data_IF_475713169307
#
_entry.id   IF_475713169307
#
_cell.length_a   1.000
_cell.length_b   1.000
_cell.length_c   1.000
_cell.angle_alpha   90.00
_cell.angle_beta   90.00
_cell.angle_gamma   90.00
#
_symmetry.space_group_name_H-M   'P 1'
#
loop_
_entity.id
_entity.type
_entity.pdbx_description
1 polymer ?
#
# COMPACT_ATOMS: atom_id res chain seq x y z
N UNK A 1 31.15 -20.57 63.17
CA UNK A 1 29.93 -19.88 62.81
C UNK A 1 30.42 -18.59 62.25
N UNK A 2 30.54 -17.87 61.18
CA UNK A 2 29.86 -17.84 59.88
C UNK A 2 31.11 -17.57 59.17
N UNK A 3 30.76 -18.71 57.68
CA UNK A 3 30.33 -18.69 56.37
C UNK A 3 29.87 -17.37 55.91
N UNK A 4 30.24 -17.02 54.51
CA UNK A 4 29.80 -16.94 53.09
C UNK A 4 30.94 -16.15 52.49
N UNK A 5 31.87 -16.96 51.02
CA UNK A 5 31.36 -17.59 50.32
C UNK A 5 31.45 -16.67 49.07
N UNK A 6 32.74 -16.36 48.67
CA UNK A 6 32.74 -15.63 47.04
C UNK A 6 31.69 -16.37 46.12
N UNK A 7 31.17 -15.50 45.46
CA UNK A 7 30.76 -16.34 43.92
C UNK A 7 30.81 -15.08 42.80
N UNK A 8 31.79 -15.24 42.09
CA UNK A 8 32.18 -14.39 40.96
C UNK A 8 31.19 -15.06 39.82
N UNK A 9 29.94 -14.74 39.22
CA UNK A 9 29.78 -15.57 38.21
C UNK A 9 28.79 -14.73 37.34
N UNK A 10 29.43 -14.25 35.94
CA UNK A 10 28.36 -14.53 34.62
C UNK A 10 27.29 -13.49 34.54
N UNK A 11 28.21 -12.14 34.19
CA UNK A 11 26.79 -11.52 33.11
C UNK A 11 26.78 -12.45 32.06
N UNK A 12 25.17 -12.70 32.26
CA UNK A 12 24.58 -13.74 31.07
C UNK A 12 24.08 -12.96 29.98
N UNK A 13 24.77 -12.20 29.34
CA UNK A 13 24.83 -11.37 28.01
C UNK A 13 24.44 -12.44 26.87
N UNK A 14 23.23 -12.81 26.43
CA UNK A 14 22.78 -13.43 25.46
C UNK A 14 22.43 -12.28 24.54
N UNK A 15 23.28 -12.84 23.84
CA UNK A 15 23.70 -12.28 22.38
C UNK A 15 22.48 -12.98 21.57
N UNK A 16 21.21 -12.80 21.35
CA UNK A 16 20.23 -12.94 20.35
C UNK A 16 20.80 -12.45 19.53
N UNK A 17 22.23 -13.02 18.63
CA UNK A 17 22.32 -13.19 17.10
C UNK A 17 22.07 -14.36 16.30
N UNK A 18 21.60 -13.84 15.36
CA UNK A 18 20.91 -14.65 14.15
C UNK A 18 19.55 -15.30 14.23
N UNK A 19 18.35 -14.12 13.48
CA UNK A 19 17.27 -14.59 13.17
C UNK A 19 17.09 -14.30 11.99
N UNK A 20 18.10 -14.16 11.03
CA UNK A 20 18.38 -13.77 9.54
C UNK A 20 18.34 -14.92 8.97
N UNK A 21 17.31 -15.92 9.35
CA UNK A 21 16.88 -17.06 8.25
C UNK A 21 15.45 -18.09 8.98
N UNK A 22 15.06 -17.52 10.02
CA UNK A 22 13.63 -18.54 10.49
C UNK A 22 12.57 -18.33 9.68
N UNK A 23 12.15 -19.65 9.87
CA UNK A 23 10.37 -20.13 9.12
C UNK A 23 9.81 -19.18 10.10
N UNK A 24 8.68 -19.01 9.61
CA UNK A 24 7.35 -17.90 10.14
C UNK A 24 7.19 -18.10 11.69
N UNK A 25 6.81 -17.65 12.49
CA UNK A 25 6.20 -18.17 13.86
C UNK A 25 4.77 -18.05 14.01
N UNK A 26 4.33 -18.98 14.14
CA UNK A 26 2.81 -20.00 14.42
C UNK A 26 1.99 -18.28 15.48
N UNK A 27 1.18 -17.66 15.06
CA UNK A 27 0.11 -16.90 15.66
C UNK A 27 -0.83 -17.61 16.02
N UNK A 28 -1.23 -17.86 17.51
CA UNK A 28 -2.45 -18.31 18.17
C UNK A 28 -3.83 -17.82 18.06
N UNK A 29 -4.80 -18.36 17.46
CA UNK A 29 -6.24 -17.59 17.35
C UNK A 29 -6.12 -17.63 18.69
N UNK A 30 -7.22 -17.11 19.51
CA UNK A 30 -8.31 -16.38 20.81
C UNK A 30 -8.39 -18.09 21.28
N UNK A 31 -9.06 -19.04 20.54
CA UNK A 31 -9.77 -20.24 20.93
C UNK A 31 -8.62 -21.20 21.29
N UNK A 32 -7.27 -20.99 21.50
CA UNK A 32 -6.12 -22.32 22.06
C UNK A 32 -6.26 -23.18 20.80
N UNK A 33 -6.87 -23.82 19.70
CA UNK A 33 -6.57 -24.79 19.45
C UNK A 33 -5.24 -24.51 17.92
N UNK A 34 -3.96 -24.74 18.25
CA UNK A 34 -3.40 -24.93 17.36
C UNK A 34 -3.18 -25.69 16.04
N UNK A 35 -4.02 -25.76 15.02
CA UNK A 35 -3.89 -26.91 13.84
C UNK A 35 -3.32 -26.03 12.56
N UNK A 36 -2.28 -25.08 12.74
CA UNK A 36 -1.86 -24.58 11.58
C UNK A 36 -0.73 -25.44 11.49
N UNK A 37 -0.79 -25.72 10.70
CA UNK A 37 0.18 -26.54 9.86
C UNK A 37 1.66 -25.76 9.22
N UNK A 38 2.51 -25.60 10.25
CA UNK A 38 3.42 -24.68 10.36
C UNK A 38 4.81 -25.26 8.77
N UNK A 39 4.57 -23.85 8.09
CA UNK A 39 5.27 -23.77 7.01
C UNK A 39 6.85 -23.50 7.33
N UNK A 40 7.89 -24.36 6.90
CA UNK A 40 9.10 -24.39 7.08
C UNK A 40 9.89 -23.32 5.92
N UNK A 41 9.09 -22.29 5.27
CA UNK A 41 9.67 -21.38 4.33
C UNK A 41 9.93 -20.14 5.26
N UNK A 42 11.39 -19.63 4.63
CA UNK A 42 11.93 -18.30 5.12
C UNK A 42 10.80 -17.29 4.84
N UNK A 43 11.32 -16.04 5.24
CA UNK A 43 10.61 -14.55 4.31
C UNK A 43 10.95 -14.86 2.58
N UNK A 44 12.34 -14.94 2.69
CA UNK A 44 13.06 -14.36 1.28
C UNK A 44 12.40 -15.79 0.34
N UNK A 45 12.20 -17.02 0.60
CA UNK A 45 11.29 -18.08 0.00
C UNK A 45 9.99 -17.66 -0.37
N UNK A 46 9.10 -17.05 0.84
CA UNK A 46 7.56 -16.83 0.54
C UNK A 46 7.63 -15.37 -0.38
N UNK A 47 8.80 -14.18 -0.53
CA UNK A 47 8.92 -13.61 -1.66
C UNK A 47 9.08 -14.23 -2.76
N UNK A 48 10.03 -15.43 -2.94
CA UNK A 48 10.24 -15.13 -4.20
C UNK A 48 9.06 -16.19 -5.00
N UNK A 49 8.00 -16.76 -3.91
CA UNK A 49 7.19 -17.62 -4.69
C UNK A 49 5.89 -16.58 -4.61
N UNK A 50 5.60 -15.35 -4.18
CA UNK A 50 5.09 -14.74 -4.45
C UNK A 50 5.12 -14.14 -5.32
N UNK A 51 6.19 -13.39 -6.17
CA UNK A 51 6.86 -12.69 -6.81
C UNK A 51 6.80 -13.70 -8.23
N UNK A 52 6.91 -15.09 -8.14
CA UNK A 52 6.79 -16.12 -8.87
C UNK A 52 5.10 -16.56 -9.77
N UNK A 53 4.35 -16.40 -8.67
CA UNK A 53 2.39 -16.58 -8.77
C UNK A 53 2.39 -15.18 -9.52
N UNK A 54 2.57 -14.08 -8.73
CA UNK A 54 2.60 -12.38 -9.71
C UNK A 54 2.45 -12.30 -11.16
N UNK A 55 3.50 -13.56 -11.64
CA UNK A 55 3.51 -13.51 -13.04
C UNK A 55 2.29 -14.41 -13.72
N UNK A 56 1.56 -15.01 -13.06
CA UNK A 56 0.30 -15.65 -13.52
C UNK A 56 -0.84 -15.45 -13.01
N UNK A 57 -0.42 -13.93 -12.46
CA UNK A 57 -2.03 -13.24 -12.13
C UNK A 57 -1.83 -12.47 -13.08
N UNK A 58 -3.62 -12.74 -13.74
CA UNK A 58 -4.39 -12.00 -14.69
C UNK A 58 -5.48 -11.53 -14.29
N UNK A 59 -5.65 -10.87 -13.18
CA UNK A 59 -6.82 -10.41 -12.83
C UNK A 59 -6.58 -10.23 -10.86
N UNK A 60 -7.89 -9.46 -10.76
CA UNK A 60 -7.92 -9.21 -9.23
C UNK A 60 -8.96 -7.97 -8.87
N UNK A 61 -9.72 -8.21 -7.99
CA UNK A 61 -10.63 -6.75 -7.09
C UNK A 61 -9.30 -6.35 -5.79
N UNK A 62 -9.69 -5.45 -5.61
CA UNK A 62 -9.17 -4.18 -4.58
C UNK A 62 -10.12 -3.94 -3.89
N UNK A 63 -10.54 -4.03 -2.68
CA UNK A 63 -11.38 -2.98 -1.99
C UNK A 63 -10.61 -2.73 -0.72
N UNK A 64 -10.29 -0.93 -0.33
CA UNK A 64 -9.75 -0.49 0.40
C UNK A 64 -10.58 0.83 1.19
N UNK A 65 -10.33 0.07 2.18
CA UNK A 65 -11.08 1.73 3.31
C UNK A 65 -9.53 2.62 3.96
N UNK A 66 -10.24 3.96 3.37
CA UNK A 66 -8.37 5.03 3.53
C UNK A 66 -9.20 5.85 4.88
N UNK A 67 -8.63 6.28 5.57
CA UNK A 67 -8.73 7.58 6.44
C UNK A 67 -7.86 8.53 6.71
N UNK A 68 -8.00 9.74 6.34
CA UNK A 68 -6.71 10.76 6.23
C UNK A 68 -7.24 11.78 7.15
N UNK A 69 -6.27 12.22 7.33
CA UNK A 69 -6.16 13.50 8.49
C UNK A 69 -5.26 13.82 8.18
N UNK A 70 -5.81 15.21 8.01
CA UNK A 70 -4.37 16.55 7.30
C UNK A 70 -4.45 17.46 8.75
N UNK A 71 -3.17 17.81 9.65
CA UNK A 71 -3.11 19.08 10.41
C UNK A 71 -2.25 20.07 10.13
N UNK A 72 -2.46 21.34 10.00
CA UNK A 72 -1.32 22.22 9.68
C UNK A 72 -1.20 22.87 10.66
N UNK A 73 -0.16 23.33 11.70
CA UNK A 73 0.52 23.95 12.56
C UNK A 73 -0.02 25.68 12.65
N UNK A 74 -0.42 25.93 11.43
CA UNK A 74 -0.30 27.75 11.42
C UNK A 74 -1.87 28.11 10.75
N UNK A 75 -2.56 27.14 10.29
CA UNK A 75 -4.24 26.98 10.28
C UNK A 75 -5.24 26.10 10.38
N UNK A 76 -5.80 26.44 11.24
CA UNK A 76 -6.45 25.52 12.00
C UNK A 76 -7.89 25.04 11.16
N UNK A 77 -8.08 26.42 10.40
CA UNK A 77 -9.49 25.72 9.24
C UNK A 77 -9.71 25.07 7.85
N UNK A 78 -7.42 24.62 8.01
CA UNK A 78 -7.05 23.78 6.87
C UNK A 78 -6.92 22.39 7.82
N UNK A 79 -7.22 22.24 9.07
CA UNK A 79 -7.21 21.02 9.08
C UNK A 79 -8.74 20.34 9.06
N UNK A 80 -8.29 19.00 7.70
CA UNK A 80 -9.51 18.13 7.12
C UNK A 80 -9.11 16.49 8.00
N UNK A 81 -10.37 16.02 7.86
CA UNK A 81 -10.21 14.13 8.17
C UNK A 81 -11.33 14.33 6.54
N UNK A 82 -10.67 13.02 6.06
CA UNK A 82 -11.17 12.37 4.60
C UNK A 82 -11.36 10.76 4.50
N UNK A 83 -12.39 9.94 4.67
CA UNK A 83 -12.90 8.89 5.01
C UNK A 83 -13.30 8.72 3.41
N UNK A 84 -12.37 7.92 2.88
CA UNK A 84 -12.76 7.23 1.88
C UNK A 84 -12.59 5.62 1.39
N UNK A 85 -13.65 5.02 0.31
CA UNK A 85 -13.85 3.79 0.11
C UNK A 85 -12.86 3.11 -1.53
N UNK A 86 -12.40 2.58 -1.94
CA UNK A 86 -11.90 2.20 -3.16
C UNK A 86 -12.37 0.82 -3.41
N UNK A 87 -13.05 0.58 -4.69
CA UNK A 87 -13.23 -0.21 -5.12
C UNK A 87 -12.61 -0.20 -6.20
N UNK A 88 -11.42 -1.51 -6.85
CA UNK A 88 -10.85 -1.24 -8.00
C UNK A 88 -10.90 -2.85 -8.78
N UNK A 89 -10.95 -3.15 -9.99
CA UNK A 89 -11.15 -4.10 -10.84
C UNK A 89 -10.01 -4.16 -11.71
N UNK A 90 -8.87 -4.81 -11.60
CA UNK A 90 -7.77 -4.93 -12.32
C UNK A 90 -7.49 -6.06 -13.37
N UNK A 91 -7.50 -5.88 -14.58
CA UNK A 91 -6.51 -7.01 -15.77
C UNK A 91 -5.05 -6.53 -16.23
N UNK A 92 -4.41 -7.44 -15.88
CA UNK A 92 -2.86 -7.06 -16.55
C UNK A 92 -2.63 -6.83 -18.06
N UNK A 93 -2.99 -7.84 -18.54
CA UNK A 93 -2.82 -8.15 -19.84
C UNK A 93 -3.87 -8.41 -20.87
N UNK A 94 -4.28 -7.51 -21.43
CA UNK A 94 -4.06 -6.02 -21.79
C UNK A 94 -4.27 -5.36 -20.29
N UNK A 95 -3.43 -4.49 -19.74
CA UNK A 95 -3.79 -3.60 -18.90
C UNK A 95 -5.01 -2.47 -19.06
N UNK A 96 -5.58 -3.12 -18.10
CA UNK A 96 -7.31 -2.21 -18.03
C UNK A 96 -7.48 -2.24 -16.32
N UNK A 97 -8.11 -1.42 -15.85
CA UNK A 97 -8.79 -1.13 -14.41
C UNK A 97 -10.37 -0.70 -14.46
N UNK A 98 -11.20 -0.08 -13.95
CA UNK A 98 -12.18 -0.56 -13.47
C UNK A 98 -11.96 0.22 -11.85
N UNK A 99 -12.38 1.81 -11.56
CA UNK A 99 -12.58 2.10 -9.89
C UNK A 99 -13.42 2.97 -9.82
N UNK A 100 -14.14 2.51 -8.46
CA UNK A 100 -14.93 3.87 -7.64
C UNK A 100 -14.25 4.35 -6.54
N UNK A 101 -14.34 5.55 -6.46
CA UNK A 101 -13.69 5.95 -5.20
C UNK A 101 -14.88 6.76 -4.62
N UNK A 102 -15.13 6.21 -3.26
CA UNK A 102 -16.31 6.98 -2.60
C UNK A 102 -16.15 7.92 -1.44
N UNK A 103 -15.95 9.37 -1.07
CA UNK A 103 -15.23 10.42 -0.22
C UNK A 103 -16.52 10.59 0.30
N UNK A 104 -16.45 10.96 1.66
CA UNK A 104 -17.06 11.71 2.73
C UNK A 104 -17.06 13.28 2.66
N UNK A 105 -17.63 14.53 2.32
CA UNK A 105 -17.35 15.46 2.19
C UNK A 105 -17.75 16.02 3.71
N UNK A 106 -16.57 16.67 4.55
CA UNK A 106 -16.47 16.88 5.76
C UNK A 106 -17.07 17.98 6.44
N UNK A 107 -17.92 17.93 7.34
CA UNK A 107 -19.08 18.09 7.73
C UNK A 107 -20.35 18.21 7.32
N UNK A 108 -20.64 17.35 6.25
CA UNK A 108 -21.96 17.23 5.54
C UNK A 108 -22.32 15.93 5.57
N UNK A 109 -23.69 15.13 5.25
CA UNK A 109 -23.86 14.09 5.32
C UNK A 109 -23.71 13.28 3.65
N UNK A 110 -23.18 14.71 2.53
CA UNK A 110 -22.60 14.17 0.85
C UNK A 110 -21.80 13.42 0.93
N UNK A 111 -21.74 12.17 0.08
CA UNK A 111 -20.37 11.61 -0.47
C UNK A 111 -20.51 11.63 -2.05
N UNK A 112 -19.30 12.32 -2.35
CA UNK A 112 -18.82 12.61 -3.48
C UNK A 112 -18.01 10.99 -3.89
N UNK A 113 -18.85 10.51 -5.51
CA UNK A 113 -18.43 9.99 -6.06
C UNK A 113 -17.59 9.60 -7.39
N UNK A 114 -16.46 9.39 -7.62
CA UNK A 114 -15.58 9.78 -8.45
C UNK A 114 -15.13 8.17 -9.00
N UNK A 115 -15.93 7.76 -10.51
CA UNK A 115 -15.99 6.43 -11.42
C UNK A 115 -14.69 6.68 -12.46
N UNK A 116 -13.94 5.86 -12.60
CA UNK A 116 -12.93 5.75 -13.93
C UNK A 116 -12.44 4.39 -14.61
N UNK A 117 -12.22 4.41 -15.91
CA UNK A 117 -11.71 3.22 -16.48
C UNK A 117 -10.74 4.10 -17.24
N UNK A 118 -9.97 3.04 -17.20
CA UNK A 118 -8.49 2.83 -18.24
C UNK A 118 -8.29 1.21 -19.29
N UNK A 119 -8.49 1.24 -20.14
CA UNK A 119 -8.35 0.66 -21.31
C UNK A 119 -7.36 0.89 -22.17
N UNK A 120 -7.26 0.50 -23.30
CA UNK A 120 -6.54 0.72 -24.83
C UNK A 120 -7.29 1.29 -25.17
N UNK A 121 -8.76 1.71 -25.05
CA UNK A 121 -9.62 2.28 -25.52
C UNK A 121 -9.62 4.19 -25.20
N UNK A 122 -8.76 4.32 -23.90
CA UNK A 122 -8.22 5.61 -23.15
C UNK A 122 -8.88 5.20 -21.62
N UNK A 123 -8.66 6.34 -21.20
CA UNK A 123 -8.40 6.42 -20.03
C UNK A 123 -10.34 7.24 -19.39
N UNK A 124 -11.19 7.15 -18.93
CA UNK A 124 -12.49 8.06 -18.78
C UNK A 124 -12.69 8.17 -17.16
N UNK A 125 -12.85 9.23 -16.52
CA UNK A 125 -13.39 9.80 -15.53
C UNK A 125 -14.74 10.31 -15.30
N UNK A 126 -15.52 9.87 -14.19
CA UNK A 126 -16.88 10.61 -14.04
C UNK A 126 -16.55 12.06 -13.20
N UNK A 127 -16.92 13.38 -13.93
CA UNK A 127 -16.79 14.04 -12.89
C UNK A 127 -18.19 14.71 -12.36
N UNK A 128 -18.10 14.75 -11.15
CA UNK A 128 -19.20 14.68 -10.36
C UNK A 128 -20.09 16.14 -10.28
N UNK A 129 -19.21 17.31 -10.80
CA UNK A 129 -19.89 18.42 -10.77
C UNK A 129 -20.70 19.00 -12.27
N UNK A 130 -20.07 18.19 -13.05
CA UNK A 130 -20.61 18.45 -15.04
C UNK A 130 -21.50 17.21 -15.01
N UNK A 131 -21.55 16.39 -13.54
CA UNK A 131 -22.72 15.22 -14.29
C UNK A 131 -21.74 14.49 -15.53
N UNK A 132 -20.94 14.48 -16.18
CA UNK A 132 -20.43 14.59 -17.57
C UNK A 132 -18.86 13.03 -17.64
N UNK A 133 -19.24 12.74 -18.04
CA UNK A 133 -17.48 11.79 -18.37
C UNK A 133 -16.58 12.44 -19.21
N UNK A 134 -15.46 12.49 -18.79
CA UNK A 134 -14.42 13.20 -19.42
C UNK A 134 -13.36 12.10 -20.00
N UNK A 135 -12.64 12.27 -21.03
CA UNK A 135 -11.76 11.76 -21.51
C UNK A 135 -10.71 12.60 -21.44
N UNK A 136 -9.24 11.44 -21.01
CA UNK A 136 -7.75 11.99 -20.91
C UNK A 136 -7.52 12.30 -22.25
N UNK A 137 -6.55 13.25 -22.84
CA UNK A 137 -5.84 13.12 -23.61
C UNK A 137 -5.03 12.00 -23.91
N UNK A 138 -4.67 11.67 -25.23
CA UNK A 138 -4.24 10.55 -25.93
C UNK A 138 -2.44 10.76 -25.09
N UNK A 139 -2.27 11.74 -25.38
CA UNK A 139 -0.65 11.89 -24.76
C UNK A 139 -0.54 11.71 -23.33
N UNK A 140 -1.47 11.95 -22.51
CA UNK A 140 -1.05 11.30 -20.70
C UNK A 140 -1.26 10.09 -20.73
N UNK A 141 -2.19 9.20 -21.49
CA UNK A 141 -2.37 8.25 -21.76
C UNK A 141 -1.20 7.29 -21.60
N UNK A 142 -0.09 7.83 -23.11
CA UNK A 142 1.06 6.93 -23.19
C UNK A 142 2.50 7.40 -21.79
N UNK A 143 2.00 8.24 -21.23
CA UNK A 143 3.01 8.38 -19.69
C UNK A 143 2.37 7.71 -18.73
N UNK A 144 0.97 7.87 -18.59
CA UNK A 144 0.44 7.05 -17.74
C UNK A 144 0.56 5.41 -18.00
N UNK A 145 0.64 5.04 -19.13
CA UNK A 145 1.03 3.17 -19.26
C UNK A 145 2.44 3.16 -19.11
N UNK A 146 3.30 3.90 -19.28
CA UNK A 146 4.87 3.90 -18.89
C UNK A 146 4.75 3.72 -17.46
N UNK A 147 4.13 4.74 -16.41
CA UNK A 147 4.68 4.35 -14.96
C UNK A 147 3.69 3.12 -14.56
N UNK A 148 2.45 3.37 -15.01
CA UNK A 148 1.58 2.01 -14.44
C UNK A 148 2.50 0.37 -14.93
N UNK A 149 3.09 -0.10 -16.00
CA UNK A 149 3.98 -0.85 -16.13
C UNK A 149 4.76 -0.76 -15.03
N UNK A 150 5.41 0.02 -14.09
CA UNK A 150 5.97 -0.41 -13.37
C UNK A 150 5.54 -0.44 -12.11
N UNK A 151 4.27 -0.06 -11.75
CA UNK A 151 3.54 -0.13 -10.74
C UNK A 151 2.87 -0.94 -10.35
N UNK A 152 1.86 -1.56 -11.43
CA UNK A 152 0.85 -2.47 -11.03
C UNK A 152 1.08 -3.41 -11.17
N UNK A 153 2.24 -3.80 -11.14
CA UNK A 153 2.36 -5.55 -11.13
C UNK A 153 3.05 -5.66 -9.30
N UNK A 154 2.54 -6.50 -8.96
CA UNK A 154 2.59 -6.93 -7.16
C UNK A 154 3.55 -7.52 -6.83
N UNK A 155 4.58 -8.53 -7.95
CA UNK A 155 5.99 -8.91 -7.64
C UNK A 155 7.00 -7.33 -7.54
N UNK A 156 6.81 -5.91 -8.24
CA UNK A 156 8.09 -5.63 -8.24
C UNK A 156 7.40 -4.51 -6.95
N UNK A 157 6.51 -3.85 -6.36
CA UNK A 157 6.05 -3.77 -4.84
C UNK A 157 6.95 -4.43 -3.74
N UNK A 158 6.73 -5.93 -4.13
CA UNK A 158 7.52 -7.04 -3.12
C UNK A 158 9.10 -6.97 -2.89
N UNK A 159 9.60 -7.14 -4.80
CA UNK A 159 10.63 -6.54 -4.77
C UNK A 159 11.58 -5.37 -4.31
N UNK A 160 10.57 -4.28 -4.22
CA UNK A 160 11.49 -3.33 -3.39
C UNK A 160 11.02 -3.43 -1.59
N UNK A 161 10.24 -4.05 -1.37
CA UNK A 161 10.21 -4.40 0.47
C UNK A 161 11.52 -5.38 0.91
N UNK A 162 12.27 -6.49 -0.53
CA UNK A 162 12.65 -7.57 0.09
C UNK A 162 14.31 -6.57 0.96
N UNK A 163 14.98 -5.04 0.72
CA UNK A 163 15.43 -4.84 1.36
C UNK A 163 15.15 -3.87 3.12
N UNK A 164 14.04 -4.82 3.22
CA UNK A 164 13.71 -4.25 4.64
C UNK A 164 13.29 -5.73 5.40
N UNK A 165 14.11 -7.01 4.34
CA UNK A 165 12.94 -8.17 5.11
C UNK A 165 13.70 -8.30 6.33
N UNK A 166 15.00 -8.01 7.05
CA UNK A 166 15.50 -8.42 8.44
C UNK A 166 14.81 -7.24 9.48
N UNK A 167 13.94 -6.37 9.06
CA UNK A 167 13.11 -5.41 10.08
C UNK A 167 11.58 -6.14 9.68
N UNK A 168 11.06 -7.14 9.02
CA UNK A 168 9.91 -7.98 9.15
C UNK A 168 9.49 -8.85 10.39
N UNK A 169 8.49 -8.87 11.13
CA UNK A 169 8.05 -9.64 11.54
C UNK A 169 7.17 -10.91 11.34
N UNK A 170 7.90 -12.11 10.99
CA UNK A 170 7.21 -12.65 9.70
C UNK A 170 6.67 -13.80 10.77
N UNK A 171 5.35 -13.72 10.54
CA UNK A 171 4.38 -15.14 11.35
C UNK A 171 3.01 -15.65 10.11
N UNK A 172 2.90 -16.44 10.64
CA UNK A 172 1.91 -17.47 9.60
C UNK A 172 0.47 -18.30 10.64
N UNK A 173 -0.59 -18.46 9.99
CA UNK A 173 -1.55 -18.47 10.74
C UNK A 173 -1.61 -20.36 10.23
N UNK A 174 -3.55 -20.94 9.39
CA UNK A 174 -3.64 -22.03 8.86
C UNK A 174 -3.70 -21.68 7.49
N UNK A 175 -3.87 -19.85 6.89
CA UNK A 175 -4.14 -20.01 5.48
C UNK A 175 -3.14 -18.85 4.98
N UNK A 176 -2.19 -17.97 5.97
CA UNK A 176 -1.71 -16.77 5.49
C UNK A 176 -0.36 -17.14 6.26
N UNK A 177 0.47 -16.35 4.87
CA UNK A 177 1.88 -15.67 6.20
C UNK A 177 1.50 -14.24 6.10
N UNK A 178 2.12 -13.80 7.38
CA UNK A 178 1.45 -13.11 7.88
C UNK A 178 2.88 -11.88 8.00
N UNK A 179 3.11 -10.47 7.23
CA UNK A 179 4.52 -10.34 7.81
C UNK A 179 3.93 -8.63 7.79
N UNK A 180 4.65 -8.39 9.40
CA UNK A 180 4.10 -6.66 9.79
C UNK A 180 5.79 -6.64 9.72
N UNK A 181 5.71 -5.08 9.41
CA UNK A 181 6.51 -3.94 9.53
C UNK A 181 6.33 -2.60 10.75
N UNK A 182 6.69 -2.68 11.39
CA UNK A 182 6.59 -1.39 12.28
C UNK A 182 7.86 -0.44 12.15
N UNK A 183 7.79 0.25 11.45
CA UNK A 183 8.81 1.07 10.98
C UNK A 183 8.86 2.73 11.46
N UNK A 184 9.94 2.92 12.19
CA UNK A 184 9.75 4.33 12.24
C UNK A 184 11.42 4.95 12.09
N UNK A 185 11.94 6.32 11.47
CA UNK A 185 13.08 6.81 11.68
C UNK A 185 13.84 6.84 10.22
N UNK A 186 15.16 7.30 9.94
CA UNK A 186 15.20 8.01 8.71
C UNK A 186 15.64 6.91 7.26
N UNK A 187 15.91 5.26 8.03
CA UNK A 187 15.67 4.19 6.67
C UNK A 187 14.77 4.12 5.70
N UNK A 188 13.75 4.17 6.64
CA UNK A 188 12.11 4.50 5.89
C UNK A 188 11.48 5.47 5.24
N UNK A 189 12.04 6.67 5.94
CA UNK A 189 12.45 8.03 5.75
C UNK A 189 12.97 7.93 4.45
N UNK A 190 13.98 7.59 3.89
CA UNK A 190 14.96 7.80 2.54
C UNK A 190 14.40 7.05 1.51
N UNK A 191 13.82 5.86 1.67
CA UNK A 191 12.98 5.02 1.00
C UNK A 191 11.31 5.65 0.10
N UNK A 192 11.06 5.95 1.34
CA UNK A 192 9.78 7.11 0.99
C UNK A 192 9.77 8.39 -0.12
N UNK A 193 10.93 9.02 0.40
CA UNK A 193 11.57 10.06 -0.15
C UNK A 193 12.06 9.48 -1.83
N UNK A 194 12.93 8.67 -2.27
CA UNK A 194 13.12 8.21 -2.70
C UNK A 194 12.40 7.22 -4.44
N UNK A 195 11.02 6.43 -3.30
CA UNK A 195 9.85 6.48 -3.79
C UNK A 195 8.96 7.63 -4.48
N UNK A 196 8.63 8.65 -3.87
CA UNK A 196 8.03 9.71 -3.78
C UNK A 196 8.64 10.21 -5.42
N UNK A 197 10.22 11.36 -5.19
CA UNK A 197 11.02 11.05 -6.12
C UNK A 197 10.99 10.48 -7.81
N UNK A 198 10.30 8.96 -7.79
CA UNK A 198 10.43 8.33 -8.79
C UNK A 198 9.06 8.61 -9.01
N UNK A 199 7.64 8.89 -8.65
CA UNK A 199 6.54 8.47 -8.95
C UNK A 199 6.34 9.84 -9.00
N UNK A 200 7.61 11.13 -8.93
CA UNK A 200 6.49 12.33 -8.95
C UNK A 200 7.00 12.69 -10.68
N UNK A 201 5.50 13.29 -11.34
CA UNK A 201 6.38 13.88 -12.94
C UNK A 201 6.67 15.15 -13.15
N UNK A 202 7.66 14.66 -14.09
CA UNK A 202 9.20 15.81 -14.42
C UNK A 202 8.11 17.30 -14.94
N UNK A 203 8.18 18.15 -13.47
CA UNK A 203 7.32 19.57 -13.88
C UNK A 203 7.11 19.75 -12.48
N UNK A 204 6.52 18.85 -11.51
CA UNK A 204 6.16 19.48 -10.20
C UNK A 204 7.74 19.45 -9.10
N UNK A 205 8.43 20.60 -9.70
CA UNK A 205 9.38 21.16 -9.14
C UNK A 205 9.75 21.61 -7.67
N UNK A 206 8.82 22.41 -7.76
CA UNK A 206 7.98 23.14 -6.45
C UNK A 206 7.75 22.10 -5.34
N UNK A 207 7.99 20.41 -5.08
CA UNK A 207 7.56 19.52 -4.57
C UNK A 207 9.09 19.51 -3.47
N UNK A 208 10.34 20.13 -4.00
CA UNK A 208 11.33 19.43 -3.70
C UNK A 208 11.53 19.82 -2.21
N UNK A 209 11.23 21.03 -1.49
CA UNK A 209 10.98 21.39 -0.57
C UNK A 209 10.42 20.54 0.43
N UNK A 210 9.35 20.12 0.27
CA UNK A 210 8.20 19.31 0.72
C UNK A 210 8.68 17.86 0.80
N UNK A 211 9.55 17.01 -0.15
CA UNK A 211 10.09 15.94 -0.24
C UNK A 211 11.27 16.05 1.11
N UNK A 212 12.17 16.82 0.96
CA UNK A 212 13.46 16.72 1.94
C UNK A 212 13.45 17.29 3.06
N UNK A 213 11.70 17.60 3.54
CA UNK A 213 11.54 18.11 4.94
C UNK A 213 10.33 16.81 5.05
N UNK A 214 9.86 16.09 4.54
CA UNK A 214 9.31 14.79 4.98
C UNK A 214 10.53 13.93 6.02
N UNK A 215 9.21 13.25 7.21
CA UNK A 215 10.30 12.79 7.72
C UNK A 215 8.77 11.98 8.65
N UNK A 216 9.21 10.23 8.31
CA UNK A 216 7.81 9.98 8.91
C UNK A 216 8.15 9.25 10.64
N UNK A 217 7.62 9.61 11.27
CA UNK A 217 6.90 9.58 12.43
C UNK A 217 7.08 8.16 12.78
N UNK A 218 5.84 7.51 12.53
CA UNK A 218 5.75 6.32 13.03
C UNK A 218 4.78 5.30 11.20
N UNK A 219 5.23 3.93 10.94
CA UNK A 219 4.48 3.32 10.02
C UNK A 219 4.51 1.49 10.61
N UNK A 220 2.77 1.90 10.53
CA UNK A 220 2.89 -0.15 10.91
C UNK A 220 2.60 -0.19 9.46
N UNK A 221 2.75 -1.02 8.61
CA UNK A 221 2.81 -2.21 7.68
C UNK A 221 2.30 -3.51 7.51
N UNK A 222 1.83 -4.24 7.27
CA UNK A 222 1.10 -5.12 7.29
C UNK A 222 0.84 -5.95 5.65
N UNK A 223 1.39 -7.08 5.47
CA UNK A 223 0.64 -7.91 4.25
C UNK A 223 0.50 -9.39 4.88
N UNK A 224 -0.88 -9.85 4.29
CA UNK A 224 -1.00 -11.18 4.70
C UNK A 224 -1.14 -11.74 3.06
N UNK A 225 -0.53 -12.75 2.78
CA UNK A 225 0.09 -13.70 1.91
C UNK A 225 -0.82 -15.28 1.92
N UNK A 226 -1.77 -16.03 0.72
CA UNK A 226 -2.30 -17.06 1.01
C UNK A 226 -0.92 -18.08 0.99
N UNK A 227 -1.07 -19.32 1.55
CA UNK A 227 -0.07 -20.03 1.76
C UNK A 227 -0.41 -21.15 -0.11
N UNK A 228 -1.59 -21.48 -0.20
CA UNK A 228 -1.46 -21.85 -1.22
C UNK A 228 -1.01 -21.39 -2.97
N UNK A 229 -1.82 -20.38 -2.63
CA UNK A 229 -1.62 -19.34 -4.21
C UNK A 229 -0.55 -18.56 -4.22
N UNK A 230 -0.12 -18.08 -3.38
CA UNK A 230 1.11 -17.02 -2.69
C UNK A 230 0.81 -15.54 -3.25
N UNK A 231 -0.75 -15.11 -3.73
CA UNK A 231 -1.07 -13.70 -3.66
C UNK A 231 -1.48 -13.22 -2.78
N UNK A 232 -1.02 -11.66 -2.23
CA UNK A 232 -1.39 -10.97 -1.49
C UNK A 232 -3.15 -10.98 -0.91
N UNK A 233 -3.35 -11.11 0.05
CA UNK A 233 -4.84 -10.83 0.43
C UNK A 233 -5.23 -10.04 1.19
N UNK A 234 -4.67 -9.53 2.22
CA UNK A 234 -4.74 -8.06 2.67
C UNK A 234 -3.43 -7.15 2.58
N UNK A 235 -3.68 -6.00 3.04
CA UNK A 235 -2.62 -5.09 2.81
C UNK A 235 -3.22 -4.03 4.11
N UNK A 236 -2.27 -3.55 5.19
CA UNK A 236 -2.96 -2.60 5.97
C UNK A 236 -1.78 -1.55 6.56
N UNK A 237 -1.72 -0.37 6.19
CA UNK A 237 -1.16 0.95 6.20
C UNK A 237 -1.24 1.95 7.35
N UNK A 238 -1.23 1.65 8.41
CA UNK A 238 -1.30 3.02 9.59
C UNK A 238 -0.42 3.96 9.51
N UNK A 239 -0.04 5.24 8.97
CA UNK A 239 1.19 5.78 8.65
C UNK A 239 0.78 7.19 9.33
N UNK A 240 1.97 7.78 10.05
CA UNK A 240 1.71 9.54 10.66
C UNK A 240 3.32 9.69 9.88
N UNK A 241 3.22 10.77 9.21
CA UNK A 241 4.58 11.54 8.76
C UNK A 241 4.08 13.55 8.58
N UNK A 242 5.03 14.11 8.81
CA UNK A 242 4.97 15.29 8.72
C UNK A 242 5.98 15.81 7.52
N UNK A 243 5.54 16.63 6.95
CA UNK A 243 6.29 17.85 5.72
C UNK A 243 6.01 19.03 6.14
N UNK A 244 7.06 19.68 5.75
CA UNK A 244 7.34 21.39 5.27
C UNK A 244 7.44 22.02 3.74
N UNK A 245 6.29 23.01 3.97
CA UNK A 245 6.21 23.62 2.33
C UNK A 245 6.15 25.06 2.90
N UNK A 246 7.17 26.09 2.59
CA UNK A 246 6.98 27.78 2.75
C UNK A 246 6.98 27.86 4.14
N UNK A 247 7.51 27.01 5.33
CA UNK A 247 8.27 27.05 6.51
C UNK A 247 6.45 26.51 7.20
N UNK A 248 5.32 26.42 6.87
CA UNK A 248 4.31 25.95 7.14
C UNK A 248 4.70 24.32 7.14
N UNK A 249 4.59 23.16 8.63
CA UNK A 249 4.54 21.90 8.56
C UNK A 249 2.91 21.72 8.78
N UNK A 250 2.93 20.68 8.16
CA UNK A 250 1.62 19.74 7.65
C UNK A 250 2.02 18.28 8.36
N UNK A 251 1.38 17.89 9.44
CA UNK A 251 0.99 16.18 9.47
C UNK A 251 0.12 15.99 8.79
N UNK A 252 0.41 14.49 8.42
CA UNK A 252 -0.49 13.92 7.73
C UNK A 252 -0.58 12.46 8.81
N UNK A 253 -1.79 11.72 9.12
CA UNK A 253 -1.86 10.40 9.56
C UNK A 253 -3.17 9.40 8.53
N UNK A 254 -2.72 8.81 8.22
CA UNK A 254 -3.08 7.77 7.26
C UNK A 254 -3.58 6.47 7.90
N UNK A 255 -4.69 6.00 7.99
CA UNK A 255 -5.11 4.32 7.89
C UNK A 255 -6.12 3.86 7.14
N UNK A 256 -5.13 2.88 6.55
CA UNK A 256 -5.82 2.17 5.08
C UNK A 256 -5.98 0.74 5.81
N UNK A 257 -6.73 0.49 5.14
CA UNK A 257 -6.81 -1.32 4.84
C UNK A 257 -8.08 -2.07 3.50
N UNK A 258 -6.97 -2.51 3.28
CA UNK A 258 -6.92 -3.34 1.74
C UNK A 258 -7.21 -4.75 1.96
N UNK A 259 -7.85 -5.01 0.93
CA UNK A 259 -8.36 -6.59 0.93
C UNK A 259 -8.39 -6.73 -0.69
N UNK A 260 -7.52 -8.01 -1.02
CA UNK A 260 -6.85 -8.33 -2.36
C UNK A 260 -8.10 -9.64 -2.46
N UNK A 261 -9.26 -9.57 -3.12
CA UNK A 261 -9.89 -10.93 -3.35
C UNK A 261 -10.17 -10.83 -5.13
N UNK A 262 -10.91 -12.21 -5.13
CA UNK A 262 -11.56 -12.17 -7.16
C UNK A 262 -10.28 -12.82 -7.90
N UNK A 263 -9.30 -13.22 -7.86
CA UNK A 263 -7.35 -13.67 -8.25
C UNK A 263 -8.55 -14.31 -9.26
N UNK A 264 -7.96 -13.92 -10.65
CA UNK A 264 -8.26 -14.82 -11.75
C UNK A 264 -9.42 -14.68 -12.56
N UNK A 265 -10.37 -13.91 -12.20
CA UNK A 265 -11.57 -14.58 -12.31
C UNK A 265 -12.46 -13.49 -13.80
N UNK A 266 -11.41 -12.09 -13.49
CA UNK A 266 -12.13 -11.39 -14.85
C UNK A 266 -10.47 -12.00 -16.13
N UNK A 267 -11.54 -11.77 -17.08
CA UNK A 267 -10.83 -11.97 -18.73
C UNK A 267 -10.53 -10.36 -19.01
N UNK A 268 -11.56 -9.48 -18.91
CA UNK A 268 -11.29 -7.90 -19.37
C UNK A 268 -12.37 -7.15 -18.78
N UNK A 269 -11.94 -5.88 -19.10
CA UNK A 269 -12.64 -5.11 -18.58
C UNK A 269 -12.86 -4.05 -19.77
N UNK A 270 -14.20 -4.28 -20.06
CA UNK A 270 -14.82 -3.27 -21.32
C UNK A 270 -15.64 -1.81 -21.00
N UNK A 271 -15.46 -0.82 -21.26
CA UNK A 271 -15.57 0.19 -21.04
C UNK A 271 -17.13 0.35 -21.60
N UNK A 272 -18.41 0.77 -20.59
CA UNK A 272 -19.66 1.23 -21.47
C UNK A 272 -19.81 2.00 -22.58
N UNK A 273 -20.62 1.83 -23.67
CA UNK A 273 -20.69 2.65 -24.97
C UNK A 273 -20.98 3.79 -24.20
N UNK A 274 -21.48 3.90 -23.51
CA UNK A 274 -22.28 5.46 -23.13
C UNK A 274 -21.31 6.47 -22.42
N UNK A 275 -20.18 5.49 -22.06
CA UNK A 275 -18.80 6.42 -21.52
C UNK A 275 -18.43 7.10 -22.53
N UNK A 276 -18.18 5.86 -23.66
CA UNK A 276 -17.31 6.45 -24.64
C UNK A 276 -18.26 7.63 -25.52
N UNK A 277 -19.17 7.34 -25.54
CA UNK A 277 -20.07 8.37 -26.59
C UNK A 277 -20.21 9.77 -26.01
N UNK A 278 -20.42 9.24 -24.84
CA UNK A 278 -21.19 10.51 -23.84
C UNK A 278 -19.69 11.20 -23.27
N UNK A 279 -18.22 11.13 -23.63
CA UNK A 279 -17.35 11.38 -22.71
C UNK A 279 -16.66 13.45 -23.59
N UNK A 280 -17.04 14.02 -22.98
CA UNK A 280 -15.82 15.31 -23.48
C UNK A 280 -14.03 15.28 -23.20
N UNK A 281 -13.39 15.26 -24.12
CA UNK A 281 -12.16 15.58 -23.90
C UNK A 281 -11.78 16.63 -22.78
N UNK A 282 -10.82 16.30 -21.43
CA UNK A 282 -10.66 17.41 -20.40
C UNK A 282 -9.51 18.35 -21.58
N UNK A 283 -9.66 19.77 -21.11
CA UNK A 283 -8.94 20.80 -21.57
C UNK A 283 -7.66 20.68 -20.69
N UNK A 284 -6.92 21.11 -21.42
CA UNK A 284 -5.24 21.34 -20.34
C UNK A 284 -5.34 22.52 -19.85
#
# INVERSE_FOLDING_TARGET
MKKSLSILLGVFFVLMLAACNSSADTVNNEDGTSSAKKSDLTLEQVFEKTTEASKELNSFKVNMDLNQVINSDQDEAANVTLESTLEMDVVQDPMAFHQKISTEIPGTEQVMEVESYFSKDGMYYYEPTSQTWMKFPSEMMEQLVQISNQQTNPAAEIENLRRFVDDFTFQQDDKSYILVLNASGEKFTDFLKETVEQTLPEGMANSAEAIESMKINHMDYEIHIDKETYYPTVLNLNMEMEMSAEGQKVTIAQDMKGQYVDHNHLEEIEIPQEVIEGAVEAQQ
#
